data_IF_409040178956
#
_entry.id   IF_409040178956
#
_cell.length_a   1.000
_cell.length_b   1.000
_cell.length_c   1.000
_cell.angle_alpha   90.00
_cell.angle_beta   90.00
_cell.angle_gamma   90.00
#
_symmetry.space_group_name_H-M   'P 1'
#
loop_
_entity.id
_entity.type
_entity.pdbx_description
1 polymer ?
#
# COMPACT_ATOMS: atom_id res chain seq x y z
N UNK A 1 -28.18 6.96 -22.45
CA UNK A 1 -27.28 5.46 -21.59
C UNK A 1 -26.05 5.50 -22.15
N UNK A 2 -24.98 6.28 -21.36
CA UNK A 2 -23.47 6.61 -21.63
C UNK A 2 -23.06 6.77 -19.77
N UNK A 3 -23.31 6.60 -18.81
CA UNK A 3 -22.91 7.06 -17.54
C UNK A 3 -21.79 5.93 -17.11
N UNK A 4 -21.62 4.51 -17.88
CA UNK A 4 -21.00 3.69 -16.90
C UNK A 4 -19.65 3.49 -17.25
N UNK A 5 -18.68 4.01 -17.44
CA UNK A 5 -16.91 3.97 -17.46
C UNK A 5 -16.66 5.32 -16.89
N UNK A 6 -17.09 6.00 -16.14
CA UNK A 6 -16.57 6.82 -15.03
C UNK A 6 -17.27 6.13 -13.71
N UNK A 7 -17.65 5.76 -13.80
CA UNK A 7 -18.69 5.19 -12.27
C UNK A 7 -17.65 4.21 -11.59
N UNK A 8 -17.27 3.00 -12.98
CA UNK A 8 -16.23 2.11 -12.81
C UNK A 8 -15.17 2.91 -12.12
N UNK A 9 -14.48 3.49 -12.96
CA UNK A 9 -13.13 4.05 -12.80
C UNK A 9 -13.10 5.05 -11.31
N UNK A 10 -14.07 5.68 -11.22
CA UNK A 10 -14.20 6.40 -9.39
C UNK A 10 -14.14 5.42 -8.23
N UNK A 11 -15.50 3.89 -8.71
CA UNK A 11 -15.35 2.81 -7.74
C UNK A 11 -13.89 1.84 -7.40
N UNK A 12 -13.50 1.37 -8.71
CA UNK A 12 -11.89 1.16 -8.82
C UNK A 12 -10.79 2.20 -8.04
N UNK A 13 -10.77 3.22 -8.46
CA UNK A 13 -10.10 4.45 -7.80
C UNK A 13 -9.93 4.18 -5.90
N UNK A 14 -11.56 4.44 -5.59
CA UNK A 14 -11.73 4.29 -4.07
C UNK A 14 -11.23 3.03 -3.69
N UNK A 15 -11.73 2.07 -4.56
CA UNK A 15 -11.24 0.91 -3.76
C UNK A 15 -10.00 0.44 -3.64
N UNK A 16 -9.15 1.15 -4.42
CA UNK A 16 -7.65 0.88 -4.74
C UNK A 16 -6.92 1.82 -3.89
N UNK A 17 -7.68 3.59 -3.57
CA UNK A 17 -7.04 3.97 -2.66
C UNK A 17 -7.56 3.46 -1.37
N UNK A 18 -8.77 2.80 -0.74
CA UNK A 18 -8.96 1.91 0.78
C UNK A 18 -7.61 1.30 1.34
N UNK A 19 -7.82 0.26 -0.14
CA UNK A 19 -6.45 -0.72 0.13
C UNK A 19 -5.09 0.10 0.20
N UNK A 20 -4.60 0.87 -0.75
CA UNK A 20 -3.34 1.67 -0.16
C UNK A 20 -3.48 1.92 1.57
N UNK A 21 -4.41 2.95 1.78
CA UNK A 21 -4.73 3.15 3.22
C UNK A 21 -4.32 2.12 4.10
N UNK A 22 -5.06 1.14 4.07
CA UNK A 22 -4.49 -0.31 4.89
C UNK A 22 -3.55 -0.67 4.64
N UNK A 23 -2.72 -0.92 3.58
CA UNK A 23 -1.69 -1.18 3.42
C UNK A 23 -0.42 -0.20 4.25
N UNK A 24 -0.86 1.34 4.35
CA UNK A 24 0.02 1.64 5.16
C UNK A 24 0.08 2.12 6.16
N UNK A 25 -1.32 1.56 6.69
CA UNK A 25 -1.52 1.37 7.93
C UNK A 25 -0.79 0.26 8.77
N UNK A 26 -1.09 -0.97 7.77
CA UNK A 26 -0.49 -2.41 8.46
C UNK A 26 1.34 -1.96 8.20
N UNK A 27 1.97 -1.22 7.13
CA UNK A 27 3.36 -0.90 6.92
C UNK A 27 3.69 -0.21 8.86
N UNK A 28 2.99 0.97 9.02
CA UNK A 28 3.07 1.65 10.24
C UNK A 28 3.37 0.91 11.50
N UNK A 29 2.02 -0.01 11.66
CA UNK A 29 2.37 -1.24 12.52
C UNK A 29 3.42 -1.86 12.65
N UNK A 30 3.50 -2.81 11.46
CA UNK A 30 4.66 -3.53 11.37
C UNK A 30 5.67 -3.19 11.65
N UNK A 31 5.98 -2.09 11.50
CA UNK A 31 7.35 -1.39 11.46
C UNK A 31 7.89 -1.04 12.93
N UNK A 32 6.52 -0.47 13.67
CA UNK A 32 6.74 0.00 15.08
C UNK A 32 7.07 -1.02 15.83
N UNK A 33 6.46 -2.62 15.48
CA UNK A 33 6.53 -4.10 16.35
C UNK A 33 8.34 -4.26 15.74
N UNK A 34 8.70 -4.04 14.73
CA UNK A 34 10.02 -3.94 14.07
C UNK A 34 10.82 -3.35 14.97
N UNK A 35 10.86 -2.06 14.98
CA UNK A 35 11.29 -1.27 15.70
C UNK A 35 11.66 -1.93 17.78
N UNK A 36 10.08 -2.21 17.55
CA UNK A 36 10.33 -2.63 19.78
C UNK A 36 10.83 -3.74 19.78
N UNK A 37 10.76 -4.58 18.64
CA UNK A 37 11.56 -5.70 18.88
C UNK A 37 13.17 -6.22 18.31
N UNK A 38 13.79 -5.44 17.56
CA UNK A 38 14.51 -5.62 16.97
C UNK A 38 15.64 -4.28 16.70
N UNK A 39 15.30 -3.11 17.67
CA UNK A 39 15.90 -2.04 17.50
C UNK A 39 15.22 -0.72 15.86
N UNK A 40 15.92 0.25 16.02
CA UNK A 40 15.06 1.11 15.09
C UNK A 40 15.51 1.28 13.92
N UNK A 41 17.05 0.84 13.42
CA UNK A 41 17.60 0.60 12.14
C UNK A 41 17.21 -0.74 11.57
N UNK A 42 16.59 -1.33 12.69
CA UNK A 42 15.89 -2.62 11.56
C UNK A 42 14.35 -2.56 11.00
N UNK A 43 13.74 -2.04 12.18
CA UNK A 43 12.52 -1.21 11.90
C UNK A 43 12.38 -0.36 10.47
N UNK A 44 13.06 0.36 10.63
CA UNK A 44 13.29 1.88 9.23
C UNK A 44 14.08 0.76 8.13
N UNK A 45 14.59 -0.01 8.20
CA UNK A 45 14.90 -0.96 6.82
C UNK A 45 13.74 -2.05 6.25
N UNK A 46 12.75 -2.69 7.31
CA UNK A 46 11.62 -3.24 7.19
C UNK A 46 10.56 -2.44 6.53
N UNK A 47 10.21 -1.28 6.81
CA UNK A 47 9.74 0.07 6.33
C UNK A 47 10.07 0.20 5.16
N UNK A 48 11.07 0.49 4.70
CA UNK A 48 11.65 0.79 3.06
C UNK A 48 11.08 -0.65 2.35
N UNK A 49 11.55 -1.54 2.64
CA UNK A 49 11.66 -2.64 2.05
C UNK A 49 10.18 -3.10 1.76
N UNK A 50 9.37 -2.86 2.76
CA UNK A 50 7.92 -3.24 2.91
C UNK A 50 7.08 -2.56 1.68
N UNK A 51 7.77 -0.80 1.55
CA UNK A 51 7.39 -0.04 0.72
C UNK A 51 7.45 -0.05 -0.34
N UNK A 52 9.10 -0.69 -1.01
CA UNK A 52 9.56 -1.05 -1.98
C UNK A 52 8.44 -1.97 -2.96
N UNK A 53 8.27 -3.34 -2.02
CA UNK A 53 7.53 -4.28 -2.31
C UNK A 53 6.36 -4.41 -2.74
N UNK A 54 5.38 -3.30 -1.66
CA UNK A 54 4.23 -2.75 -1.98
C UNK A 54 3.94 -2.06 -3.43
N UNK A 55 5.02 -0.53 -3.84
CA UNK A 55 5.16 -0.27 -5.14
C UNK A 55 5.07 -0.99 -6.02
N UNK A 56 6.15 -1.99 -6.27
CA UNK A 56 6.24 -2.76 -7.18
C UNK A 56 5.12 -3.74 -7.81
N UNK A 57 4.24 -4.21 -6.83
CA UNK A 57 2.97 -5.16 -6.48
C UNK A 57 1.68 -4.30 -7.40
N UNK A 58 1.78 -3.52 -6.83
CA UNK A 58 0.73 -1.75 -7.62
C UNK A 58 1.25 -1.76 -8.80
N UNK A 59 2.79 -1.46 -9.54
CA UNK A 59 2.89 -0.97 -10.52
C UNK A 59 2.90 -2.29 -11.25
N UNK A 60 3.16 -3.26 -10.82
CA UNK A 60 2.78 -4.66 -11.55
C UNK A 60 0.90 -4.92 -11.80
N UNK A 61 0.24 -4.27 -10.96
CA UNK A 61 -1.49 -4.66 -10.96
C UNK A 61 -1.69 -3.52 -11.83
N UNK A 62 -0.91 -2.01 -12.40
CA UNK A 62 -1.96 -1.50 -13.11
C UNK A 62 -1.11 -0.78 -14.48
N UNK A 63 0.36 -1.91 -14.54
CA UNK A 63 1.20 -1.70 -16.09
C UNK A 63 1.47 -2.85 -16.83
N UNK A 64 0.82 -3.96 -15.92
CA UNK A 64 0.84 -5.38 -16.18
C UNK A 64 -0.42 -6.46 -16.63
#
# INVERSE_FOLDING_TARGET
MAEEPAEQMIEDWKTGAFFLLLCVVAAFFSSLLLVLLLGPFVGFLGFFLGGVGMFLLISRKLYG
#
